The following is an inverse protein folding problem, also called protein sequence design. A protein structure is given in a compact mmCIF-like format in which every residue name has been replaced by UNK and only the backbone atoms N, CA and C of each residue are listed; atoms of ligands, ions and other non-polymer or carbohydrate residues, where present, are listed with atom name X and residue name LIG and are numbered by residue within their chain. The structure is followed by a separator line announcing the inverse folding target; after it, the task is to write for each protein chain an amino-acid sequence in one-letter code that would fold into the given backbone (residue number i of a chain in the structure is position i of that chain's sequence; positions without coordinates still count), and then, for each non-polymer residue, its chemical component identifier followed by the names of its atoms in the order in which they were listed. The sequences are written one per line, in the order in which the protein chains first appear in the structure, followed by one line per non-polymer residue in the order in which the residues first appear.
data_IF_998949846543
#
_entry.id   IF_998949846543
#
_cell.length_a   1.000
_cell.length_b   1.000
_cell.length_c   1.000
_cell.angle_alpha   90.00
_cell.angle_beta   90.00
_cell.angle_gamma   90.00
#
_symmetry.space_group_name_H-M   'P 1'
#
loop_
_entity.id
_entity.type
_entity.pdbx_description
1 polymer ?
#
# COMPACT_ATOMS: atom_id res chain seq x y z
N UNK A 1 52.47 11.54 2.11
CA UNK A 1 51.32 11.89 3.33
C UNK A 1 50.04 10.76 2.75
N UNK A 2 49.92 9.61 3.15
CA UNK A 2 48.59 8.96 2.81
C UNK A 2 48.20 9.26 3.55
N UNK A 3 46.42 9.90 3.12
CA UNK A 3 44.82 10.19 3.94
C UNK A 3 44.15 8.93 3.39
N UNK A 4 43.86 7.98 4.08
CA UNK A 4 43.08 7.09 3.52
C UNK A 4 41.58 8.09 4.54
N UNK A 5 41.25 8.32 3.57
CA UNK A 5 39.74 8.62 3.83
C UNK A 5 38.93 7.22 3.82
N UNK A 6 38.40 6.60 4.78
CA UNK A 6 37.53 5.59 5.19
C UNK A 6 36.27 6.23 5.23
N UNK A 7 35.48 7.20 4.58
CA UNK A 7 34.20 7.55 4.36
C UNK A 7 33.21 6.53 4.15
N UNK A 8 32.60 6.14 5.20
CA UNK A 8 32.03 4.78 5.24
C UNK A 8 30.32 5.88 5.07
N UNK A 9 30.73 6.10 3.65
CA UNK A 9 29.64 6.10 2.81
C UNK A 9 28.57 5.58 2.57
N UNK A 10 27.16 6.21 3.41
CA UNK A 10 25.88 5.88 3.50
C UNK A 10 25.17 4.97 2.18
N UNK A 11 25.02 3.67 2.45
CA UNK A 11 24.27 3.07 1.39
C UNK A 11 22.81 2.59 2.12
N UNK A 12 22.19 3.86 1.91
CA UNK A 12 20.80 3.86 1.87
C UNK A 12 20.06 2.56 0.71
N UNK A 13 20.55 2.28 -0.24
CA UNK A 13 19.86 1.22 -0.51
C UNK A 13 19.97 -0.46 -0.31
N UNK A 14 20.71 -1.19 0.80
CA UNK A 14 20.13 -2.11 0.89
C UNK A 14 19.28 -2.50 2.73
N UNK A 15 19.84 -1.73 3.45
CA UNK A 15 18.76 -1.52 4.61
C UNK A 15 17.74 -0.89 4.34
N UNK A 16 17.37 0.06 3.60
CA UNK A 16 15.78 0.38 3.66
C UNK A 16 15.12 -0.54 2.79
N UNK A 17 15.79 -1.30 2.04
CA UNK A 17 15.09 -2.59 1.32
C UNK A 17 14.76 -3.64 2.01
N UNK A 18 15.83 -4.22 2.74
CA UNK A 18 15.54 -5.06 3.72
C UNK A 18 14.26 -4.82 4.45
N UNK A 19 14.43 -3.74 5.73
CA UNK A 19 13.69 -2.85 6.53
C UNK A 19 12.15 -2.87 5.71
N UNK A 20 11.85 -2.86 4.17
CA UNK A 20 10.61 -2.56 3.88
C UNK A 20 9.90 -3.92 3.37
N UNK A 21 11.21 -5.01 2.99
CA UNK A 21 10.89 -6.55 2.58
C UNK A 21 10.01 -7.06 3.92
N UNK A 22 11.32 -6.69 5.49
CA UNK A 22 10.41 -7.41 6.74
C UNK A 22 9.22 -7.42 7.15
N UNK A 23 8.93 -5.61 7.05
CA UNK A 23 7.40 -5.00 7.31
C UNK A 23 6.35 -5.46 6.40
N UNK A 24 6.74 -5.47 5.14
CA UNK A 24 5.90 -6.52 4.03
C UNK A 24 5.49 -7.79 4.32
N UNK A 25 6.74 -8.60 4.96
CA UNK A 25 6.42 -10.30 5.20
C UNK A 25 5.24 -10.17 6.54
N UNK A 26 5.23 -9.37 7.08
CA UNK A 26 4.72 -8.82 8.77
C UNK A 26 3.71 -9.11 8.53
N UNK A 27 3.49 -7.77 7.70
CA UNK A 27 1.74 -7.01 7.10
C UNK A 27 0.89 -8.06 6.47
N UNK A 28 1.86 -9.00 5.83
CA UNK A 28 1.04 -10.46 4.48
C UNK A 28 0.59 -11.51 5.51
N UNK A 29 1.93 -11.75 6.52
CA UNK A 29 1.57 -12.83 7.90
C UNK A 29 0.48 -12.50 8.54
N UNK A 30 0.44 -11.55 8.95
CA UNK A 30 -1.11 -11.08 9.95
C UNK A 30 -2.34 -11.11 9.17
N UNK A 31 -2.90 -10.75 8.44
CA UNK A 31 -3.81 -10.74 7.27
C UNK A 31 -4.44 -12.07 7.46
N UNK A 32 -3.15 -12.80 6.45
CA UNK A 32 -3.33 -14.45 6.17
C UNK A 32 -3.62 -15.54 7.20
N UNK A 33 -2.74 -15.05 8.06
CA UNK A 33 -3.36 -16.07 9.58
C UNK A 33 -4.63 -15.68 9.78
N UNK A 34 -5.08 -14.79 9.98
CA UNK A 34 -6.17 -14.44 11.02
C UNK A 34 -7.45 -14.74 10.05
N UNK A 35 -7.51 -14.88 8.41
CA UNK A 35 -7.99 -15.77 7.44
C UNK A 35 -7.80 -17.44 7.77
N UNK A 36 -7.07 -17.69 7.95
CA UNK A 36 -6.39 -18.80 7.97
C UNK A 36 -7.45 -20.33 9.01
N UNK A 37 -7.00 -19.19 10.54
CA UNK A 37 -7.45 -19.02 11.89
C UNK A 37 -8.72 -18.25 12.30
N UNK A 38 -10.12 -18.25 11.44
CA UNK A 38 -11.19 -17.62 11.69
C UNK A 38 -11.58 -17.54 13.60
N UNK A 39 -10.83 -16.71 14.00
CA UNK A 39 -10.84 -16.06 15.78
C UNK A 39 -11.85 -15.08 15.74
N UNK A 40 -12.11 -14.17 14.91
CA UNK A 40 -12.86 -13.10 15.25
C UNK A 40 -14.31 -13.17 14.25
N UNK A 41 -15.21 -12.35 13.71
CA UNK A 41 -15.85 -12.24 13.55
C UNK A 41 -15.80 -12.20 12.12
N UNK A 42 -16.51 -12.13 10.96
CA UNK A 42 -16.17 -11.90 9.79
C UNK A 42 -15.95 -10.62 9.20
N UNK A 43 -16.92 -9.72 9.79
CA UNK A 43 -16.47 -8.70 9.41
C UNK A 43 -15.34 -7.53 10.33
N UNK A 44 -14.84 -8.29 11.04
CA UNK A 44 -14.25 -7.54 11.71
C UNK A 44 -12.73 -7.92 10.99
N UNK A 45 -12.60 -9.54 10.85
CA UNK A 45 -11.58 -9.61 10.22
C UNK A 45 -11.64 -9.16 8.95
N UNK A 46 -12.70 -8.50 8.01
CA UNK A 46 -12.42 -8.11 6.88
C UNK A 46 -11.90 -6.76 6.92
N UNK A 47 -12.18 -5.78 7.76
CA UNK A 47 -11.69 -4.70 7.95
C UNK A 47 -10.39 -4.33 8.49
N UNK A 48 -9.96 -5.37 9.48
CA UNK A 48 -8.14 -5.61 9.74
C UNK A 48 -7.72 -6.02 7.98
N UNK A 49 -8.29 -6.89 7.22
CA UNK A 49 -7.83 -7.29 6.30
C UNK A 49 -7.33 -5.77 5.28
N UNK A 50 -8.53 -5.51 4.98
CA UNK A 50 -8.72 -3.66 4.08
C UNK A 50 -7.25 -3.20 4.61
N UNK A 51 -7.47 -2.69 6.25
CA UNK A 51 -6.52 -1.84 6.71
C UNK A 51 -5.27 -2.22 6.07
N UNK A 52 -4.69 -3.32 6.54
CA UNK A 52 -3.55 -4.14 6.25
C UNK A 52 -3.10 -3.87 4.97
N UNK A 53 -4.16 -4.43 4.01
CA UNK A 53 -3.73 -3.75 2.38
C UNK A 53 -3.53 -2.21 2.07
N UNK A 54 -4.43 -1.42 2.87
CA UNK A 54 -3.86 -0.12 2.55
C UNK A 54 -2.64 -0.07 2.81
N UNK A 55 -2.14 -0.33 4.53
CA UNK A 55 -0.59 0.41 5.07
C UNK A 55 0.24 -0.59 3.96
N UNK A 56 -0.12 -1.71 3.35
CA UNK A 56 0.82 -2.21 2.85
C UNK A 56 1.17 -1.80 1.12
N UNK A 57 0.31 -1.32 0.62
CA UNK A 57 0.42 -0.36 -0.29
C UNK A 57 1.21 1.02 -0.18
N UNK A 58 1.38 1.79 1.05
CA UNK A 58 2.06 2.84 1.52
C UNK A 58 3.41 2.61 2.03
N UNK A 59 3.49 0.94 2.56
CA UNK A 59 4.98 0.52 2.44
C UNK A 59 5.79 0.20 0.99
N UNK A 60 5.27 -0.40 0.37
CA UNK A 60 5.75 -0.05 -1.49
C UNK A 60 6.00 0.75 -1.92
N UNK A 61 5.30 2.13 -1.75
CA UNK A 61 5.54 2.93 -2.50
C UNK A 61 6.50 3.84 -1.36
N UNK A 62 7.15 3.76 -0.15
CA UNK A 62 7.88 4.58 0.47
C UNK A 62 9.16 3.35 0.45
N UNK A 63 9.22 2.15 0.64
CA UNK A 63 10.46 1.09 0.78
C UNK A 63 10.76 0.32 -0.60
N UNK A 64 10.45 0.46 -1.21
CA UNK A 64 10.52 -0.19 -2.66
C UNK A 64 10.27 0.97 -3.73
N UNK A 65 9.23 2.07 -3.90
CA UNK A 65 9.32 2.84 -5.14
C UNK A 65 10.11 4.19 -4.66
N UNK A 66 10.51 4.38 -3.38
CA UNK A 66 11.64 5.27 -3.20
C UNK A 66 10.82 5.94 -3.42
N UNK A 67 9.64 6.81 -3.09
CA UNK A 67 8.71 7.95 -3.31
C UNK A 67 9.27 9.49 -2.06
N UNK A 68 10.07 10.14 -2.75
CA UNK A 68 10.37 11.13 -1.57
C UNK A 68 9.42 12.32 -1.88
N UNK A 69 9.16 13.21 -0.85
CA UNK A 69 9.15 14.72 -0.68
C UNK A 69 9.58 15.10 -1.39
N UNK A 70 10.97 15.19 -2.32
CA UNK A 70 11.30 16.13 -2.37
C UNK A 70 11.00 17.17 -4.24
N UNK A 71 11.36 18.51 -3.64
CA UNK A 71 10.78 19.54 -5.17
C UNK A 71 10.69 18.67 -6.27
N UNK A 72 12.19 17.25 -6.51
CA UNK A 72 11.89 17.37 -8.37
C UNK A 72 11.12 15.35 -8.28
N UNK A 73 10.90 15.06 -7.44
CA UNK A 73 9.39 14.02 -7.22
C UNK A 73 8.18 14.69 -7.12
N UNK A 74 7.79 15.77 -6.91
CA UNK A 74 6.73 16.62 -6.30
C UNK A 74 5.76 16.26 -7.65
N UNK A 75 6.41 16.42 -8.70
CA UNK A 75 5.53 15.75 -9.93
C UNK A 75 5.24 14.58 -10.09
N UNK A 76 5.73 13.81 -9.59
CA UNK A 76 5.45 11.93 -9.33
C UNK A 76 4.43 11.71 -8.17
N UNK A 77 4.79 12.24 -7.27
CA UNK A 77 3.66 12.38 -6.14
C UNK A 77 2.52 12.70 -6.71
N UNK A 78 2.00 14.06 -6.96
CA UNK A 78 0.65 14.44 -7.52
C UNK A 78 0.15 13.62 -8.50
N UNK A 79 0.75 12.88 -9.57
CA UNK A 79 0.59 12.00 -10.85
C UNK A 79 0.06 11.04 -9.86
N UNK A 80 0.91 10.25 -8.89
CA UNK A 80 0.50 9.27 -8.43
C UNK A 80 -1.38 9.31 -7.48
N UNK A 81 -0.88 10.71 -6.86
CA UNK A 81 -2.72 11.28 -5.94
C UNK A 81 -3.71 11.10 -7.10
N UNK A 82 -3.55 11.86 -8.05
CA UNK A 82 -4.28 11.96 -9.35
C UNK A 82 -4.62 10.44 -9.79
N UNK A 83 -3.67 9.15 -10.00
CA UNK A 83 -3.77 8.02 -10.26
C UNK A 83 -5.01 7.33 -9.48
N UNK A 84 -5.01 7.63 -8.16
CA UNK A 84 -5.25 6.97 -7.02
C UNK A 84 -6.75 7.35 -7.15
N UNK A 85 -6.80 9.20 -7.53
CA UNK A 85 -8.65 9.28 -6.88
C UNK A 85 -8.88 8.97 -8.49
N UNK A 86 -8.21 8.68 -9.60
CA UNK A 86 -8.99 8.17 -10.71
C UNK A 86 -9.67 6.94 -10.51
N UNK A 87 -8.78 6.04 -9.85
CA UNK A 87 -9.28 4.51 -9.72
C UNK A 87 -10.24 4.26 -8.75
N UNK A 88 -10.19 5.38 -7.75
CA UNK A 88 -11.28 5.26 -6.80
C UNK A 88 -12.73 6.09 -7.02
N UNK A 89 -12.59 6.96 -8.24
CA UNK A 89 -13.38 7.16 -8.49
C UNK A 89 -14.25 6.25 -9.61
N UNK A 90 -13.54 5.34 -10.58
CA UNK A 90 -13.87 4.80 -11.57
C UNK A 90 -14.24 3.36 -10.94
N UNK A 91 -13.54 2.43 -9.81
CA UNK A 91 -14.20 1.15 -9.15
C UNK A 91 -15.24 1.62 -8.39
N UNK A 92 -15.08 2.96 -7.50
CA UNK A 92 -16.00 3.10 -6.57
C UNK A 92 -17.34 3.14 -7.34
N UNK A 93 -17.28 4.09 -8.50
CA UNK A 93 -18.35 4.78 -9.30
C UNK A 93 -18.69 3.38 -10.04
N UNK A 94 -18.57 2.72 -10.78
CA UNK A 94 -18.43 1.01 -11.33
C UNK A 94 -19.65 0.25 -10.25
N UNK A 95 -18.86 0.54 -8.95
CA UNK A 95 -19.31 -0.66 -7.95
C UNK A 95 -21.22 -0.22 -7.78
N UNK A 96 -20.77 1.39 -7.34
CA UNK A 96 -22.24 1.89 -7.39
C UNK A 96 -23.22 1.56 -8.21
N UNK A 97 -23.00 1.74 -9.71
CA UNK A 97 -23.59 1.75 -10.90
C UNK A 97 -24.32 0.49 -10.88
N UNK A 98 -23.26 -0.26 -10.92
CA UNK A 98 -23.49 -1.77 -10.44
C UNK A 98 -24.25 -2.39 -9.71
N UNK A 99 -24.55 -1.92 -8.27
CA UNK A 99 -25.29 -2.20 -7.06
C UNK A 99 -26.71 -1.85 -7.39
N UNK A 100 -26.65 -0.29 -7.58
CA UNK A 100 -28.27 0.57 -8.55
C UNK A 100 -28.84 -0.51 -9.55
N UNK A 101 -27.86 -0.90 -10.56
CA UNK A 101 -28.95 -1.35 -11.79
C UNK A 101 -29.46 -2.70 -11.18
N UNK A 102 -28.66 -3.79 -10.63
CA UNK A 102 -29.19 -4.66 -10.11
C UNK A 102 -30.33 -4.41 -8.63
N UNK A 103 -30.18 -3.66 -8.02
CA UNK A 103 -31.30 -3.31 -7.00
C UNK A 103 -32.60 -2.63 -7.62
N UNK A 104 -32.62 -1.86 -9.02
CA UNK A 104 -33.88 -1.68 -9.41
C UNK A 104 -33.98 -2.60 -10.11
N UNK A 105 -33.17 -3.67 -11.29
CA UNK A 105 -33.63 -4.54 -12.20
C UNK A 105 -34.69 -5.48 -11.25
N UNK A 106 -34.01 -6.09 -9.90
CA UNK A 106 -34.65 -7.03 -9.55
C UNK A 106 -35.77 -6.80 -8.01
N UNK A 107 -35.86 -5.60 -8.20
CA UNK A 107 -37.17 -4.55 -7.73
C UNK A 107 -38.77 -5.11 -8.25
N UNK A 108 -38.38 -6.09 -9.58
CA UNK A 108 -40.18 -6.30 -10.32
C UNK A 108 -39.91 -7.45 -10.48
#
# INVERSE_FOLDING_TARGET
MANAHSDGANHGSVKSYVIGFILSVILTVIPFGLVMYPTLPKMTTLAIVLLFAVIQVIVHLVYFLHLDRSPAQRNNVAALVFSALVIVLLVGLSLWIMFSIHTVMMAK
#
